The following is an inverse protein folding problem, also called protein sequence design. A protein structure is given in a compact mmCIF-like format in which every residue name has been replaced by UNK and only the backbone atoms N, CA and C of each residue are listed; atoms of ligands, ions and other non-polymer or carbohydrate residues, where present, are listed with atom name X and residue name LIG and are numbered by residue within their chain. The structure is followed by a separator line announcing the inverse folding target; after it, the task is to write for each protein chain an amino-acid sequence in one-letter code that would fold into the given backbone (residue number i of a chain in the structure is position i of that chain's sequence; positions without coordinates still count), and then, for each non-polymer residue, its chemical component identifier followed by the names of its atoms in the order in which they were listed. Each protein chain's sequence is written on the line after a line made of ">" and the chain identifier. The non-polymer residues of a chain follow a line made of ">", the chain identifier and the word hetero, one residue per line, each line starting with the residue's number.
data_IF_935910659224
#
_entry.id   IF_935910659224
#
_cell.length_a   1.000
_cell.length_b   1.000
_cell.length_c   1.000
_cell.angle_alpha   90.00
_cell.angle_beta   90.00
_cell.angle_gamma   90.00
#
_symmetry.space_group_name_H-M   'P 1'
#
loop_
_entity.id
_entity.type
_entity.pdbx_description
1 polymer ?
#
# COMPACT_ATOMS: atom_id res chain seq x y z
N UNK A 1 23.52 -3.47 -11.53
CA UNK A 1 22.58 -2.84 -12.62
C UNK A 1 21.47 -3.16 -11.65
N UNK A 2 21.11 -2.32 -10.12
CA UNK A 2 20.13 -2.54 -9.18
C UNK A 2 19.44 -1.35 -9.34
N UNK A 3 19.37 0.07 -10.09
CA UNK A 3 18.37 0.99 -10.10
C UNK A 3 17.24 0.54 -11.07
N UNK A 4 17.23 -0.51 -11.74
CA UNK A 4 15.95 -0.15 -12.86
C UNK A 4 14.97 -1.71 -11.64
N UNK A 5 15.60 -2.73 -10.89
CA UNK A 5 14.84 -3.59 -10.13
C UNK A 5 13.91 -2.65 -8.62
N UNK A 6 15.09 -1.46 -8.10
CA UNK A 6 14.22 -0.77 -7.22
C UNK A 6 13.50 0.15 -7.85
N UNK A 7 13.25 0.71 -9.08
CA UNK A 7 12.52 1.81 -9.84
C UNK A 7 11.20 0.73 -9.72
N UNK A 8 11.04 -0.54 -10.41
CA UNK A 8 10.19 -1.19 -10.74
C UNK A 8 9.61 -1.84 -9.03
N UNK A 9 9.85 -2.18 -8.20
CA UNK A 9 9.74 -2.56 -6.84
C UNK A 9 9.00 -1.42 -6.58
N UNK A 10 9.70 0.37 -6.15
CA UNK A 10 8.71 1.31 -6.21
C UNK A 10 7.37 1.44 -6.57
N UNK A 11 7.79 1.46 -7.99
CA UNK A 11 6.26 1.19 -8.79
C UNK A 11 5.13 0.29 -8.24
N UNK A 12 5.67 -0.67 -8.27
CA UNK A 12 4.45 -2.19 -8.16
C UNK A 12 4.12 -1.37 -6.67
N UNK A 13 4.69 -1.48 -5.31
CA UNK A 13 4.35 -0.79 -4.19
C UNK A 13 3.61 0.49 -4.15
N UNK A 14 3.72 1.40 -5.04
CA UNK A 14 2.93 2.57 -5.32
C UNK A 14 1.78 2.20 -5.56
N UNK A 15 1.99 1.81 -7.09
CA UNK A 15 0.58 1.19 -7.83
C UNK A 15 -0.16 0.42 -6.53
N UNK A 16 0.00 -0.35 -6.10
CA UNK A 16 -0.52 -1.59 -4.88
C UNK A 16 -1.22 -0.52 -3.58
N UNK A 17 -0.31 0.09 -3.44
CA UNK A 17 -0.89 0.81 -2.21
C UNK A 17 -1.79 2.18 -2.38
N UNK A 18 -2.06 2.67 -3.50
CA UNK A 18 -2.99 3.13 -4.80
C UNK A 18 -4.04 2.50 -4.78
N UNK A 19 -4.09 0.92 -5.24
CA UNK A 19 -4.83 0.42 -5.55
C UNK A 19 -6.17 -0.24 -4.30
N UNK A 20 -4.95 -0.39 -3.21
CA UNK A 20 -5.42 -0.73 -2.18
C UNK A 20 -6.00 -0.16 -1.22
N UNK A 21 -5.81 1.19 -1.18
CA UNK A 21 -6.58 2.51 -1.00
C UNK A 21 -7.92 2.21 -1.56
N UNK A 22 -8.21 2.47 -2.95
CA UNK A 22 -9.28 2.75 -3.64
C UNK A 22 -10.69 1.32 -3.19
N UNK A 23 -9.75 0.08 -3.14
CA UNK A 23 -10.59 -0.84 -2.41
C UNK A 23 -10.62 -0.67 -1.32
N UNK A 24 -10.42 -0.34 -0.18
CA UNK A 24 -10.96 0.23 0.84
C UNK A 24 -12.00 1.26 1.48
N UNK A 25 -11.78 2.49 0.18
CA UNK A 25 -12.65 3.51 -0.20
C UNK A 25 -14.33 2.89 -0.98
N UNK A 26 -13.64 1.92 -1.46
CA UNK A 26 -15.06 1.14 -2.39
C UNK A 26 -16.08 0.45 -1.42
N UNK A 27 -15.60 0.49 0.19
CA UNK A 27 -16.61 -0.57 0.62
C UNK A 27 -17.18 0.78 1.60
N UNK A 28 -17.44 1.89 1.53
CA UNK A 28 -17.99 3.40 1.89
C UNK A 28 -19.26 3.28 1.39
N UNK A 29 -20.22 4.11 2.30
CA UNK A 29 -21.72 3.69 1.95
C UNK A 29 -21.89 5.68 2.63
N UNK A 30 -22.69 6.07 1.30
CA UNK A 30 -23.43 7.43 1.70
C UNK A 30 -23.85 7.82 3.08
N UNK A 31 -24.47 6.23 3.77
CA UNK A 31 -24.92 6.99 5.41
C UNK A 31 -24.59 6.84 6.30
N UNK A 32 -23.08 5.85 6.39
CA UNK A 32 -22.35 5.25 7.25
C UNK A 32 -20.98 6.16 7.34
N UNK A 33 -20.43 6.65 5.81
CA UNK A 33 -18.97 6.96 5.52
C UNK A 33 -18.27 5.17 4.84
N UNK A 34 -17.20 5.75 5.90
CA UNK A 34 -16.21 4.52 5.81
C UNK A 34 -15.76 3.84 6.91
N UNK A 35 -16.26 2.77 7.52
CA UNK A 35 -16.31 2.02 8.36
C UNK A 35 -15.20 1.39 8.26
N UNK A 36 -14.19 1.40 9.71
CA UNK A 36 -12.52 1.09 9.93
C UNK A 36 -12.53 -0.52 9.61
N UNK A 37 -13.20 -1.28 9.78
CA UNK A 37 -13.21 -3.07 9.81
C UNK A 37 -13.43 -3.40 8.71
N UNK A 38 -14.55 -3.15 7.64
CA UNK A 38 -14.22 -3.38 6.87
C UNK A 38 -13.23 -2.84 5.31
N UNK A 39 -12.75 -1.37 5.55
CA UNK A 39 -11.97 -0.60 5.03
C UNK A 39 -10.44 -1.72 5.06
N UNK A 40 -10.05 -1.67 6.44
CA UNK A 40 -9.22 -1.91 6.71
C UNK A 40 -8.84 -3.78 6.32
N UNK A 41 -9.89 -4.80 6.06
CA UNK A 41 -9.96 -5.85 5.39
C UNK A 41 -9.73 -5.61 4.21
N UNK A 42 -10.70 -4.87 3.63
CA UNK A 42 -11.01 -4.52 1.92
C UNK A 42 -8.80 -4.41 1.60
N UNK A 43 -8.38 -3.22 2.07
CA UNK A 43 -7.19 -3.00 1.58
C UNK A 43 -6.25 -4.09 1.64
N UNK A 44 -6.19 -4.58 2.96
CA UNK A 44 -5.46 -5.98 3.31
C UNK A 44 -5.79 -7.06 2.39
N UNK A 45 -6.60 -7.56 1.94
CA UNK A 45 -7.38 -8.51 0.85
C UNK A 45 -6.80 -8.05 -0.44
N UNK A 46 -6.99 -6.60 -0.97
CA UNK A 46 -6.08 -6.38 -1.83
C UNK A 46 -4.37 -6.29 -2.28
N UNK A 47 -4.22 -5.90 -0.98
CA UNK A 47 -2.60 -5.90 -1.06
C UNK A 47 -1.81 -7.54 -0.78
N UNK A 48 -2.33 -8.47 0.08
CA UNK A 48 -2.16 -9.77 0.09
C UNK A 48 -2.69 -10.66 -1.09
N UNK A 49 -3.48 -10.59 -2.02
CA UNK A 49 -3.56 -10.64 -3.54
C UNK A 49 -2.53 -9.88 -4.01
N UNK A 50 -2.30 -9.22 -4.17
CA UNK A 50 -1.07 -8.55 -4.85
C UNK A 50 0.05 -9.01 -4.55
N UNK A 51 0.48 -10.18 -3.47
CA UNK A 51 1.53 -10.25 -3.34
C UNK A 51 2.37 -9.66 -2.50
N UNK A 52 1.74 -8.61 -1.67
CA UNK A 52 2.15 -8.48 0.15
C UNK A 52 1.82 -8.92 1.19
N UNK A 53 2.73 -8.87 1.93
CA UNK A 53 2.53 -9.52 3.18
C UNK A 53 1.69 -8.53 4.07
N UNK A 54 0.64 -8.95 4.60
CA UNK A 54 -0.28 -8.46 5.51
C UNK A 54 0.94 -7.79 6.50
N UNK A 55 1.83 -7.96 7.23
CA UNK A 55 2.59 -7.04 8.31
C UNK A 55 2.98 -6.18 7.88
N UNK A 56 3.20 -6.16 6.30
CA UNK A 56 4.12 -4.85 5.45
C UNK A 56 2.81 -3.92 4.59
N UNK A 57 1.61 -4.17 5.29
CA UNK A 57 0.40 -3.12 5.08
C UNK A 57 0.54 -2.72 6.17
N UNK A 58 0.67 -1.26 6.05
CA UNK A 58 0.09 -0.12 7.24
C UNK A 58 -1.31 0.81 6.51
N UNK A 59 -2.48 0.40 7.44
CA UNK A 59 -4.09 1.23 7.04
C UNK A 59 -4.42 2.22 8.32
N UNK A 60 -4.18 3.49 7.72
CA UNK A 60 -4.72 4.64 8.36
C UNK A 60 -6.19 4.87 7.47
N UNK A 61 -7.10 4.69 8.43
CA UNK A 61 -8.74 5.58 7.91
C UNK A 61 -8.80 6.46 8.74
N UNK A 62 -9.42 7.29 7.90
CA UNK A 62 -9.84 8.91 8.36
C UNK A 62 -11.27 8.97 7.97
N UNK A 63 -12.10 10.02 8.51
CA UNK A 63 -13.47 10.26 8.17
C UNK A 63 -13.79 10.33 6.68
N UNK A 64 -12.72 10.42 6.02
CA UNK A 64 -13.56 11.03 4.33
C UNK A 64 -12.35 9.85 3.52
N UNK A 65 -11.59 9.45 3.95
CA UNK A 65 -9.88 9.58 3.38
C UNK A 65 -9.51 7.56 3.79
N UNK A 66 -9.01 7.09 2.83
CA UNK A 66 -7.91 6.14 3.39
C UNK A 66 -6.83 6.18 2.71
N UNK A 67 -5.57 5.84 3.63
CA UNK A 67 -4.43 6.15 3.30
C UNK A 67 -3.77 4.43 3.39
N UNK A 68 -3.12 3.97 2.79
CA UNK A 68 -2.43 2.42 2.72
C UNK A 68 -1.00 2.62 2.60
N UNK A 69 -0.19 2.26 3.10
CA UNK A 69 0.99 2.23 3.31
C UNK A 69 1.59 1.12 3.29
N UNK A 70 2.65 0.63 2.19
CA UNK A 70 2.95 -0.38 2.01
C UNK A 70 4.71 -0.54 1.65
N UNK A 71 5.28 -1.24 3.14
CA UNK A 71 7.20 -1.32 3.46
C UNK A 71 7.16 -2.94 2.31
N UNK A 72 7.84 -2.56 0.89
CA UNK A 72 8.27 -4.00 0.50
C UNK A 72 9.90 -3.98 1.05
N UNK A 73 10.23 -5.02 1.44
CA UNK A 73 12.04 -5.45 1.79
C UNK A 73 12.19 -6.60 0.76
N UNK A 74 13.37 -6.08 0.06
CA UNK A 74 14.04 -6.65 -1.18
C UNK A 74 15.74 -7.36 -0.67
N UNK A 75 15.87 -8.18 -0.47
CA UNK A 75 17.14 -8.74 -0.08
C UNK A 75 18.08 -8.49 -1.44
N UNK A 76 19.11 -7.24 -1.82
CA UNK A 76 19.93 -6.74 -2.87
C UNK A 76 21.22 -7.46 -2.13
N UNK A 77 21.42 -8.21 -3.65
CA UNK A 77 22.67 -8.85 -4.00
C UNK A 77 23.96 -7.70 -4.72
N UNK A 78 24.01 -6.42 -3.75
CA UNK A 78 24.99 -5.97 -2.90
C UNK A 78 26.15 -6.31 -2.65
N UNK A 79 27.14 -7.15 -3.42
CA UNK A 79 27.74 -8.55 -2.63
C UNK A 79 28.96 -8.09 -2.36
N UNK A 80 29.43 -6.67 -2.68
CA UNK A 80 30.79 -6.15 -3.04
C UNK A 80 31.65 -5.04 -2.58
N UNK A 81 30.93 -3.58 -1.86
CA UNK A 81 31.57 -3.10 -1.10
C UNK A 81 30.42 -2.45 -0.28
N UNK A 82 30.64 -2.57 0.91
CA UNK A 82 29.93 -2.03 1.72
C UNK A 82 28.88 -2.26 2.96
N UNK A 83 28.00 -3.30 2.45
CA UNK A 83 27.59 -3.71 3.87
C UNK A 83 25.69 -3.39 3.60
N UNK A 84 25.03 -2.88 3.06
CA UNK A 84 23.87 -3.19 3.05
C UNK A 84 23.05 -3.93 2.19
N UNK A 85 22.56 -5.04 2.77
CA UNK A 85 22.10 -6.33 2.38
C UNK A 85 20.17 -6.00 1.91
N UNK A 86 19.54 -5.29 2.49
CA UNK A 86 18.55 -5.40 2.48
C UNK A 86 18.05 -3.71 2.00
N UNK A 87 17.17 -3.60 0.64
CA UNK A 87 16.36 -2.80 0.53
C UNK A 87 15.05 -2.49 0.75
N UNK A 88 14.69 -1.55 1.71
CA UNK A 88 13.59 -1.47 2.39
C UNK A 88 12.89 -0.31 1.25
N UNK A 89 11.46 -0.45 0.39
CA UNK A 89 10.42 0.55 0.29
C UNK A 89 9.45 0.82 0.72
N UNK A 90 9.40 2.65 1.19
CA UNK A 90 8.40 2.75 1.81
C UNK A 90 7.58 2.90 0.64
N UNK A 91 6.07 2.97 0.09
CA UNK A 91 5.03 3.73 -0.69
C UNK A 91 3.44 3.53 -0.26
N UNK A 92 3.25 5.30 -0.34
CA UNK A 92 1.99 4.87 0.08
C UNK A 92 0.92 5.90 -0.74
N UNK A 93 -0.20 5.25 -1.02
CA UNK A 93 -1.58 5.77 -1.56
C UNK A 93 -2.48 6.27 -0.89
N UNK A 94 -3.06 7.11 -1.19
CA UNK A 94 -4.28 7.82 -0.64
C UNK A 94 -5.42 7.97 -1.35
N UNK A 95 -6.47 7.47 -0.83
CA UNK A 95 -8.55 7.68 -1.86
C UNK A 95 -9.13 8.36 -1.06
N UNK A 96 -9.89 8.97 -1.60
CA UNK A 96 -11.05 9.54 -0.38
C UNK A 96 -12.04 9.55 -1.82
N UNK A 97 -12.99 9.75 -0.52
CA UNK A 97 -14.84 9.51 -0.59
C UNK A 97 -15.39 11.34 -0.83
N UNK A 98 -15.84 10.99 -2.46
CA UNK A 98 -16.80 12.70 -2.56
C UNK A 98 -18.11 11.91 -2.77
N UNK A 99 -18.58 12.78 -1.75
CA UNK A 99 -20.38 12.49 -2.26
C UNK A 99 -21.25 13.83 -3.18
N UNK A 100 -21.31 13.78 -4.72
CA UNK A 100 -22.08 14.71 -5.36
C UNK A 100 -23.30 14.64 -5.28
N UNK A 101 -24.15 15.66 -4.75
CA UNK A 101 -25.47 15.85 -5.07
C UNK A 101 -25.98 15.76 -6.31
#
# INVERSE_FOLDING_TARGET
>A
VDGGRALVARRHASNTAEAAARAAVATATPVSGIDQADAVAAALDYATRAGVPALDVHVTVGVDFVTVTIVERRPTVFLILGGQQTMTVQASGTARVTYTD
#
